data_IF_659917047723
#
_entry.id   IF_659917047723
#
_cell.length_a   1.000
_cell.length_b   1.000
_cell.length_c   1.000
_cell.angle_alpha   90.00
_cell.angle_beta   90.00
_cell.angle_gamma   90.00
#
_symmetry.space_group_name_H-M   'P 1'
#
loop_
_entity.id
_entity.type
_entity.pdbx_description
1 polymer ?
#
# COMPACT_ATOMS: atom_id res chain seq x y z
N UNK A 1 -2.99 -4.09 45.32
CA UNK A 1 -4.17 -3.96 45.07
C UNK A 1 -4.65 -4.06 43.73
N UNK A 2 -5.46 -5.32 43.74
CA UNK A 2 -6.19 -5.90 42.65
C UNK A 2 -7.03 -5.39 42.53
N UNK A 3 -7.61 -4.68 41.25
CA UNK A 3 -8.97 -3.75 40.93
C UNK A 3 -9.80 -3.89 39.26
N UNK A 4 -10.09 -5.14 39.80
CA UNK A 4 -11.81 -5.17 38.85
C UNK A 4 -11.62 -5.49 37.26
N UNK A 5 -11.63 -6.32 36.87
CA UNK A 5 -11.88 -7.39 35.08
C UNK A 5 -13.32 -6.62 35.65
N UNK A 6 -13.86 -6.16 34.45
CA UNK A 6 -15.01 -5.95 34.00
C UNK A 6 -15.49 -6.42 32.73
N UNK A 7 -16.78 -7.95 33.16
CA UNK A 7 -17.03 -8.85 32.11
C UNK A 7 -17.73 -7.91 31.65
N UNK A 8 -17.75 -7.75 30.08
CA UNK A 8 -18.07 -7.51 28.85
C UNK A 8 -18.95 -8.40 28.06
N UNK A 9 -20.53 -8.64 28.66
CA UNK A 9 -21.40 -9.68 28.00
C UNK A 9 -21.92 -9.17 26.47
N UNK A 10 -21.65 -10.36 25.92
CA UNK A 10 -22.23 -11.04 24.49
C UNK A 10 -23.73 -10.05 24.44
N UNK A 11 -23.73 -9.86 23.15
CA UNK A 11 -24.88 -9.40 22.82
C UNK A 11 -24.81 -8.73 20.93
N UNK A 12 -24.96 -9.15 19.95
CA UNK A 12 -25.83 -10.11 19.46
C UNK A 12 -25.84 -10.41 18.01
N UNK A 13 -26.23 -12.09 17.83
CA UNK A 13 -25.86 -12.24 16.25
C UNK A 13 -27.05 -11.52 15.47
N UNK A 14 -26.81 -10.71 14.36
CA UNK A 14 -27.94 -10.37 13.66
C UNK A 14 -27.92 -10.86 12.41
N UNK A 15 -28.65 -11.65 12.29
CA UNK A 15 -29.12 -12.59 11.54
C UNK A 15 -29.76 -12.01 10.20
N UNK A 16 -29.20 -11.74 9.38
CA UNK A 16 -29.20 -10.75 7.81
C UNK A 16 -30.08 -11.40 6.74
N UNK A 17 -30.74 -11.76 6.32
CA UNK A 17 -31.61 -12.01 5.41
C UNK A 17 -30.86 -12.06 3.63
N UNK A 18 -29.96 -12.81 3.57
CA UNK A 18 -29.36 -12.71 2.29
C UNK A 18 -30.58 -13.28 0.97
N UNK A 19 -30.82 -11.93 0.79
CA UNK A 19 -31.50 -11.43 -0.60
C UNK A 19 -31.08 -11.91 -2.10
N UNK A 20 -30.95 -13.41 -1.94
CA UNK A 20 -30.30 -13.42 -3.36
C UNK A 20 -31.16 -13.09 -4.49
N UNK A 21 -30.58 -12.05 -5.37
CA UNK A 21 -31.32 -11.44 -6.17
C UNK A 21 -30.92 -11.96 -7.64
N UNK A 22 -31.39 -12.79 -8.02
CA UNK A 22 -31.10 -13.23 -9.49
C UNK A 22 -31.33 -12.23 -10.43
N UNK A 23 -30.43 -11.66 -11.20
CA UNK A 23 -30.99 -10.92 -12.82
C UNK A 23 -30.33 -11.54 -13.70
N UNK A 24 -31.54 -11.57 -14.61
CA UNK A 24 -31.69 -11.93 -15.68
C UNK A 24 -30.44 -11.94 -16.57
N UNK A 25 -29.35 -12.85 -17.34
CA UNK A 25 -28.99 -12.85 -17.92
C UNK A 25 -29.29 -12.51 -19.78
N UNK A 26 -29.07 -11.16 -19.66
CA UNK A 26 -29.60 -10.50 -21.09
C UNK A 26 -28.24 -10.71 -21.75
N UNK A 27 -28.64 -11.92 -22.76
CA UNK A 27 -27.78 -11.90 -24.27
C UNK A 27 -28.32 -11.41 -25.33
N UNK A 28 -27.75 -10.47 -26.02
CA UNK A 28 -27.88 -9.72 -27.19
C UNK A 28 -26.98 -9.07 -27.52
N UNK A 29 -25.81 -9.07 -28.60
CA UNK A 29 -25.49 -8.39 -29.90
C UNK A 29 -24.52 -8.21 -29.68
N UNK A 30 -23.78 -8.76 -30.30
CA UNK A 30 -22.39 -7.92 -31.50
C UNK A 30 -22.85 -7.46 -32.27
N UNK A 31 -21.87 -6.01 -32.81
CA UNK A 31 -21.73 -5.86 -34.02
C UNK A 31 -20.34 -6.03 -34.08
N UNK A 32 -19.94 -6.74 -35.46
CA UNK A 32 -18.56 -6.78 -36.26
C UNK A 32 -18.29 -5.87 -36.32
N UNK A 33 -17.03 -4.43 -36.06
CA UNK A 33 -16.23 -3.47 -36.62
C UNK A 33 -15.30 -4.41 -37.02
N UNK A 34 -15.00 -4.58 -38.10
CA UNK A 34 -13.44 -4.81 -38.87
C UNK A 34 -13.12 -3.04 -38.95
N UNK A 35 -11.50 -2.73 -38.54
CA UNK A 35 -10.78 -1.97 -38.84
C UNK A 35 -9.94 -2.36 -38.55
N UNK A 36 -9.01 -2.83 -39.73
CA UNK A 36 -7.66 -2.45 -39.81
C UNK A 36 -7.12 -1.50 -39.67
N UNK A 37 -6.36 -1.00 -39.11
CA UNK A 37 -5.57 0.19 -39.64
C UNK A 37 -4.14 -0.08 -38.99
N UNK A 38 -3.08 -0.31 -40.27
CA UNK A 38 -1.91 -0.71 -40.15
C UNK A 38 -1.26 0.58 -39.77
N UNK A 39 -0.68 0.31 -38.42
CA UNK A 39 0.20 1.57 -38.68
C UNK A 39 1.66 1.23 -38.17
N UNK A 40 2.92 1.07 -39.01
CA UNK A 40 4.02 1.28 -38.67
C UNK A 40 4.11 2.48 -37.52
N UNK A 41 5.43 2.06 -36.81
CA UNK A 41 6.51 3.02 -36.38
C UNK A 41 7.18 2.88 -35.14
N UNK A 42 8.20 1.93 -35.56
CA UNK A 42 9.70 1.83 -35.09
C UNK A 42 9.85 2.56 -33.44
N UNK A 43 9.19 1.04 -32.64
CA UNK A 43 9.67 1.14 -31.29
C UNK A 43 11.32 0.76 -31.54
N UNK A 44 12.32 1.62 -31.16
CA UNK A 44 13.63 1.82 -30.50
C UNK A 44 13.99 0.73 -29.35
N UNK A 45 14.38 0.08 -29.78
CA UNK A 45 14.47 -0.94 -27.81
C UNK A 45 15.31 -0.12 -27.72
N UNK A 46 15.21 0.78 -26.99
CA UNK A 46 15.81 1.27 -25.54
C UNK A 46 16.43 -0.28 -25.11
N UNK A 47 17.62 -0.88 -25.33
CA UNK A 47 18.49 -1.74 -24.70
C UNK A 47 18.78 -1.46 -23.03
N UNK A 48 17.50 -1.09 -22.16
CA UNK A 48 18.04 -0.98 -21.09
C UNK A 48 18.93 -2.40 -20.43
N UNK A 49 20.28 -1.81 -20.80
CA UNK A 49 21.72 -2.31 -19.37
C UNK A 49 21.08 -2.10 -18.29
N UNK A 50 20.37 -3.57 -17.61
CA UNK A 50 20.33 -3.72 -16.37
C UNK A 50 21.71 -3.89 -15.86
N UNK A 51 22.32 -2.87 -15.22
CA UNK A 51 23.20 -2.38 -14.47
C UNK A 51 23.31 -4.16 -13.48
N UNK A 52 24.34 -4.54 -13.31
CA UNK A 52 24.59 -5.67 -11.82
C UNK A 52 24.33 -4.53 -10.81
N UNK A 53 23.41 -4.50 -10.03
CA UNK A 53 23.37 -3.99 -8.99
C UNK A 53 23.58 -4.63 -7.97
N UNK A 54 25.17 -4.62 -7.55
CA UNK A 54 25.33 -5.40 -6.47
C UNK A 54 24.56 -4.60 -4.85
N UNK A 55 23.42 -5.81 -5.20
CA UNK A 55 22.88 -6.18 -3.71
C UNK A 55 23.19 -5.68 -2.48
N UNK A 56 24.55 -4.93 -2.10
CA UNK A 56 25.16 -5.02 -0.47
C UNK A 56 23.99 -4.23 0.32
N UNK A 57 23.53 -5.04 0.71
CA UNK A 57 22.41 -4.21 2.39
C UNK A 57 21.37 -3.77 1.81
N UNK A 58 20.22 -4.27 2.26
CA UNK A 58 18.80 -3.75 1.48
C UNK A 58 18.42 -2.54 2.69
N UNK A 59 18.91 -1.27 2.16
CA UNK A 59 18.58 0.07 2.85
C UNK A 59 17.44 0.71 3.38
N UNK A 60 16.86 1.06 4.39
CA UNK A 60 15.97 1.62 4.87
C UNK A 60 15.41 2.44 3.25
N UNK A 61 16.24 3.57 2.45
CA UNK A 61 15.48 4.11 1.39
C UNK A 61 15.19 3.02 0.42
N UNK A 62 15.52 1.43 -0.01
CA UNK A 62 15.12 1.02 -1.28
C UNK A 62 13.45 0.48 -0.52
N UNK A 63 13.21 0.19 0.60
CA UNK A 63 11.87 0.22 1.25
C UNK A 63 11.04 0.92 1.35
N UNK A 64 11.85 2.44 1.34
CA UNK A 64 11.12 3.58 1.48
C UNK A 64 10.19 3.70 -0.40
N UNK A 65 11.31 3.48 -1.21
CA UNK A 65 11.10 3.90 -2.65
C UNK A 65 9.99 2.50 -3.01
N UNK A 66 9.69 1.38 -2.43
CA UNK A 66 9.40 0.20 -3.18
C UNK A 66 7.62 0.54 -2.23
N UNK A 67 7.72 0.95 -1.19
CA UNK A 67 6.43 1.87 -0.75
C UNK A 67 5.73 2.60 -1.86
N UNK A 68 7.07 3.52 -2.21
CA UNK A 68 5.81 4.72 -3.10
C UNK A 68 5.61 3.81 -4.25
N UNK A 69 6.48 3.02 -4.97
CA UNK A 69 6.21 2.27 -5.92
C UNK A 69 4.87 1.56 -5.77
N UNK A 70 4.76 1.08 -5.17
CA UNK A 70 3.41 0.04 -4.54
C UNK A 70 2.21 0.94 -5.04
N UNK A 71 2.64 1.71 -4.09
CA UNK A 71 1.04 2.96 -3.76
C UNK A 71 0.87 3.83 -4.96
N UNK A 72 1.58 4.01 -6.15
CA UNK A 72 1.27 4.49 -6.77
C UNK A 72 0.86 3.62 -7.67
N UNK A 73 1.31 2.45 -8.15
CA UNK A 73 0.65 1.31 -9.18
C UNK A 73 -0.89 1.00 -8.56
N UNK A 74 -1.49 1.24 -7.24
CA UNK A 74 -2.70 1.05 -6.45
C UNK A 74 -3.51 1.83 -6.82
N UNK A 75 -3.15 3.58 -6.65
CA UNK A 75 -3.89 4.42 -6.88
C UNK A 75 -4.46 4.78 -8.77
N UNK A 76 -3.08 3.89 -9.49
CA UNK A 76 -3.20 4.31 -11.23
C UNK A 76 -3.98 3.03 -11.66
N UNK A 77 -4.42 2.02 -10.86
CA UNK A 77 -5.66 0.90 -11.58
C UNK A 77 -6.66 0.34 -10.49
N UNK A 78 -6.85 1.32 -9.34
CA UNK A 78 -7.88 1.40 -8.44
C UNK A 78 -9.35 1.82 -9.31
N UNK A 79 -9.25 2.13 -10.54
CA UNK A 79 -10.56 2.19 -11.15
C UNK A 79 -10.95 0.90 -12.16
N UNK A 80 -9.70 0.46 -11.95
CA UNK A 80 -9.66 -0.99 -13.53
C UNK A 80 -10.00 -2.26 -12.23
N UNK A 81 -10.12 -2.24 -10.76
CA UNK A 81 -10.26 -3.23 -9.60
C UNK A 81 -10.55 -4.44 -10.22
N UNK A 82 -12.05 -4.38 -10.76
CA UNK A 82 -12.56 -5.86 -11.43
C UNK A 82 -11.92 -6.28 -12.52
N UNK A 83 -10.85 -5.79 -13.42
CA UNK A 83 -9.94 -6.54 -14.28
C UNK A 83 -8.46 -6.69 -13.57
N UNK A 84 -8.20 -5.92 -12.74
CA UNK A 84 -6.72 -5.85 -12.28
C UNK A 84 -6.83 -6.24 -10.54
N UNK A 85 -7.64 -6.95 -10.03
CA UNK A 85 -7.75 -7.27 -8.67
C UNK A 85 -6.68 -8.10 -8.20
N UNK A 86 -6.46 -9.35 -8.77
CA UNK A 86 -5.51 -10.10 -8.20
C UNK A 86 -4.17 -9.74 -8.68
N UNK A 87 -3.49 -9.12 -9.41
CA UNK A 87 -2.32 -8.14 -9.43
C UNK A 87 -2.35 -6.89 -8.69
N UNK A 88 -3.12 -6.36 -7.96
CA UNK A 88 -3.19 -5.21 -7.05
C UNK A 88 -3.17 -6.20 -5.69
N UNK A 89 -3.61 -7.47 -5.97
CA UNK A 89 -3.47 -7.94 -4.47
C UNK A 89 -1.82 -8.29 -4.07
N UNK A 90 -1.37 -8.52 -5.40
CA UNK A 90 0.29 -9.08 -5.57
C UNK A 90 1.06 -7.79 -5.19
N UNK A 91 0.62 -6.45 -5.29
CA UNK A 91 0.99 -5.29 -5.25
C UNK A 91 0.70 -4.96 -3.71
N UNK A 92 -0.12 -5.23 -3.28
CA UNK A 92 -0.41 -5.18 -1.59
C UNK A 92 0.51 -5.73 -0.51
N UNK A 93 0.51 -7.34 -1.38
CA UNK A 93 1.63 -7.98 -0.26
C UNK A 93 2.90 -7.65 -0.42
N UNK A 94 3.48 -7.29 -1.68
CA UNK A 94 4.81 -6.45 -1.96
C UNK A 94 4.83 -5.50 -0.65
N UNK A 95 4.12 -4.08 -0.93
CA UNK A 95 3.73 -2.59 -0.02
C UNK A 95 4.00 -3.11 1.06
N UNK A 96 3.03 -4.26 1.82
CA UNK A 96 3.14 -4.67 2.94
C UNK A 96 4.59 -5.40 3.49
N UNK A 97 4.98 -6.12 2.73
CA UNK A 97 6.71 -6.78 3.16
C UNK A 97 7.55 -5.48 3.30
N UNK A 98 7.30 -4.20 2.26
CA UNK A 98 8.73 -2.92 2.37
C UNK A 98 8.29 -3.00 3.63
N UNK A 99 6.69 -2.38 3.79
CA UNK A 99 6.34 -1.78 4.87
C UNK A 99 7.04 -2.52 6.79
N UNK A 100 6.88 -3.71 6.65
CA UNK A 100 7.75 -4.85 7.44
C UNK A 100 9.13 -4.61 7.61
N UNK A 101 9.39 -4.88 6.46
CA UNK A 101 11.22 -4.79 6.29
C UNK A 101 11.56 -3.61 6.95
N UNK A 102 11.23 -2.12 6.33
CA UNK A 102 11.13 -0.39 6.38
C UNK A 102 11.11 -0.62 8.05
N UNK A 103 10.48 -1.18 8.95
CA UNK A 103 9.86 -1.02 10.20
C UNK A 103 11.37 -1.95 10.83
N UNK A 104 11.55 -2.51 10.82
CA UNK A 104 12.82 -3.50 11.14
C UNK A 104 14.06 -2.75 11.32
N UNK A 105 14.41 -1.81 10.32
CA UNK A 105 15.13 -0.75 10.09
C UNK A 105 14.73 0.61 11.38
N UNK A 106 16.74 1.02 11.40
CA UNK A 106 16.10 2.42 12.08
C UNK A 106 16.49 3.41 11.06
N UNK A 107 15.89 4.84 10.99
CA UNK A 107 16.29 6.02 10.49
C UNK A 107 17.48 6.43 10.86
N UNK A 108 18.62 6.77 9.73
CA UNK A 108 20.20 6.87 10.11
C UNK A 108 20.21 8.52 11.26
N UNK A 109 19.16 9.39 10.69
CA UNK A 109 18.72 10.54 11.93
C UNK A 109 18.56 9.93 13.61
N UNK A 110 18.05 9.11 13.66
CA UNK A 110 17.27 8.86 15.11
C UNK A 110 19.09 8.08 15.49
N UNK A 111 19.83 7.57 14.51
CA UNK A 111 21.16 6.67 15.17
C UNK A 111 21.85 7.54 15.37
N UNK A 112 22.18 8.35 14.26
CA UNK A 112 23.50 9.10 14.66
C UNK A 112 22.68 10.76 15.07
N UNK A 113 21.94 11.19 15.04
CA UNK A 113 21.83 12.33 15.90
C UNK A 113 21.18 12.36 16.92
N UNK A 114 20.67 11.30 17.62
CA UNK A 114 19.94 11.02 19.08
C UNK A 114 20.37 10.36 19.47
N UNK A 115 20.18 10.60 21.40
CA UNK A 115 20.97 9.57 22.12
C UNK A 115 20.31 9.49 23.50
N UNK A 116 20.52 8.38 23.99
CA UNK A 116 19.87 7.78 25.88
C UNK A 116 18.53 7.32 25.81
N UNK A 117 17.31 8.65 26.31
CA UNK A 117 16.13 8.82 26.52
C UNK A 117 15.27 9.27 25.14
N UNK A 118 16.15 10.39 24.53
CA UNK A 118 15.38 10.31 23.23
C UNK A 118 15.44 9.69 21.81
N UNK A 119 16.66 9.56 21.65
CA UNK A 119 16.49 8.32 20.96
C UNK A 119 15.31 6.79 21.16
N UNK A 120 15.33 6.49 22.48
CA UNK A 120 14.59 5.40 22.78
C UNK A 120 13.45 5.84 22.04
N UNK A 121 12.85 7.16 23.10
CA UNK A 121 11.80 7.58 22.10
C UNK A 121 11.01 7.83 20.95
N UNK A 122 12.26 8.51 19.90
CA UNK A 122 12.01 8.36 18.36
C UNK A 122 12.44 7.41 17.75
N UNK A 123 12.47 5.89 18.54
CA UNK A 123 12.87 4.81 17.87
C UNK A 123 11.28 3.72 18.36
N UNK A 124 10.68 4.40 19.37
CA UNK A 124 9.07 3.63 19.23
C UNK A 124 8.26 4.30 18.62
N UNK A 125 8.66 5.77 18.41
CA UNK A 125 7.14 6.58 17.58
C UNK A 125 7.61 6.32 16.03
N UNK A 126 9.08 6.02 15.87
CA UNK A 126 8.82 5.49 14.04
C UNK A 126 8.12 3.93 14.43
N UNK A 127 8.55 3.32 15.10
CA UNK A 127 7.89 1.39 14.71
C UNK A 127 6.48 1.82 15.21
N UNK A 128 5.61 2.96 15.64
CA UNK A 128 3.97 2.75 15.96
C UNK A 128 4.00 3.36 14.81
N UNK A 129 4.33 4.44 13.75
CA UNK A 129 4.04 5.30 12.66
C UNK A 129 4.21 4.15 11.71
N UNK A 130 5.09 3.20 11.66
CA UNK A 130 5.51 1.90 10.52
C UNK A 130 4.13 0.41 10.64
N UNK A 131 3.85 0.72 11.95
CA UNK A 131 2.37 -0.08 12.67
C UNK A 131 1.66 0.34 12.07
N UNK A 132 1.03 1.63 12.35
CA UNK A 132 -0.05 2.29 11.73
C UNK A 132 -0.12 2.51 10.10
N UNK A 133 1.16 2.47 9.44
CA UNK A 133 1.34 2.14 8.21
C UNK A 133 0.54 0.89 7.75
N UNK A 134 1.18 0.02 8.21
CA UNK A 134 0.90 -1.49 8.07
C UNK A 134 -0.45 -1.95 8.37
N UNK A 135 -1.19 -1.00 9.17
CA UNK A 135 -2.33 -1.38 9.57
C UNK A 135 -3.26 -1.01 8.52
N UNK A 136 -3.01 0.41 7.76
CA UNK A 136 -3.95 0.71 6.56
C UNK A 136 -3.72 -0.03 5.20
N UNK A 137 -2.49 -0.57 5.02
CA UNK A 137 -2.07 -1.27 3.83
C UNK A 137 -3.32 -2.75 4.43
N UNK A 138 -3.51 -3.00 5.08
CA UNK A 138 -4.22 -4.56 5.21
C UNK A 138 -5.82 -4.17 5.35
N UNK A 139 -6.11 -2.31 5.38
CA UNK A 139 -7.60 -1.96 4.90
C UNK A 139 -7.81 -1.78 3.64
N UNK A 140 -6.78 -1.68 2.90
CA UNK A 140 -6.59 -1.66 1.34
C UNK A 140 -6.44 -2.42 0.35
N UNK A 141 -6.09 -4.00 1.46
CA UNK A 141 -6.17 -5.73 0.78
C UNK A 141 -7.70 -5.72 1.19
N UNK A 142 -8.64 -5.40 2.33
CA UNK A 142 -9.79 -5.41 2.36
C UNK A 142 -10.48 -5.01 1.27
N UNK A 143 -10.28 -3.65 0.85
CA UNK A 143 -10.89 -2.90 -0.18
C UNK A 143 -10.66 -3.53 -1.40
N UNK A 144 -9.92 -4.18 -1.61
CA UNK A 144 -9.21 -4.73 -2.64
C UNK A 144 -10.28 -6.03 -2.71
N UNK A 145 -9.95 -6.74 -1.56
CA UNK A 145 -10.83 -8.08 -1.86
C UNK A 145 -12.26 -7.51 -2.28
N UNK A 146 -12.66 -6.68 -1.70
CA UNK A 146 -14.21 -6.35 -1.81
C UNK A 146 -14.53 -5.74 -3.26
N UNK A 147 -13.82 -5.19 -3.99
CA UNK A 147 -13.44 -4.74 -5.42
C UNK A 147 -14.07 -3.38 -4.98
N UNK A 148 -13.75 -2.63 -4.21
CA UNK A 148 -14.21 -1.30 -3.79
C UNK A 148 -12.96 -0.03 -4.55
N UNK A 149 -13.24 0.41 -5.42
CA UNK A 149 -12.13 1.07 -5.89
C UNK A 149 -12.02 2.02 -5.78
N UNK A 150 -12.97 2.57 -5.09
CA UNK A 150 -12.80 4.17 -4.41
C UNK A 150 -12.72 3.98 -3.07
N UNK A 151 -12.94 2.92 -2.48
CA UNK A 151 -12.35 2.90 -1.13
C UNK A 151 -11.10 3.00 -1.08
N UNK A 152 -10.58 2.00 -1.71
CA UNK A 152 -8.79 1.59 -1.92
C UNK A 152 -8.03 3.08 -2.72
N UNK A 153 -8.56 3.73 -3.37
CA UNK A 153 -8.29 5.18 -3.41
C UNK A 153 -8.20 6.32 -2.43
N UNK A 154 -10.03 6.64 -1.60
CA UNK A 154 -9.71 7.49 -0.44
C UNK A 154 -8.55 6.82 0.80
N UNK A 155 -8.80 5.40 1.10
CA UNK A 155 -7.32 5.08 1.93
C UNK A 155 -5.94 5.20 1.67
N UNK A 156 -5.80 5.22 0.53
CA UNK A 156 -4.20 5.70 -0.22
C UNK A 156 -3.72 6.97 0.35
N UNK A 157 -5.00 7.57 -0.91
CA UNK A 157 -4.81 9.26 -0.42
C UNK A 157 -4.68 9.65 0.32
N UNK A 158 -5.70 9.61 1.75
CA UNK A 158 -6.63 10.47 3.03
C UNK A 158 -5.49 9.50 4.20
N UNK A 159 -4.43 8.78 4.34
CA UNK A 159 -4.40 7.92 5.31
C UNK A 159 -2.92 7.72 4.50
N UNK A 160 -2.55 7.06 3.41
CA UNK A 160 -1.14 6.06 3.81
C UNK A 160 -0.34 7.24 3.52
N UNK A 161 -0.62 8.04 2.13
CA UNK A 161 0.43 9.09 1.82
C UNK A 161 0.32 10.31 2.68
N UNK A 162 -0.03 10.60 3.25
CA UNK A 162 -0.35 11.69 4.43
C UNK A 162 0.55 11.31 5.44
N UNK A 163 0.40 9.82 5.90
CA UNK A 163 1.57 9.60 6.77
C UNK A 163 2.99 9.17 6.55
N UNK A 164 3.21 9.40 5.12
CA UNK A 164 4.49 8.83 4.28
C UNK A 164 5.39 10.40 4.59
N UNK A 165 4.04 11.54 4.31
CA UNK A 165 4.92 12.88 3.66
C UNK A 165 5.06 13.46 5.42
N UNK A 166 4.43 12.97 6.45
CA UNK A 166 4.63 13.55 7.59
C UNK A 166 5.79 12.54 8.12
N UNK A 167 5.91 11.23 7.52
CA UNK A 167 7.57 10.67 7.69
C UNK A 167 8.72 11.58 7.35
N UNK A 168 8.66 11.94 6.31
CA UNK A 168 9.16 12.25 5.50
C UNK A 168 9.93 13.45 6.06
N UNK A 169 9.14 14.49 6.31
CA UNK A 169 9.02 16.09 7.14
C UNK A 169 9.92 15.59 8.79
N UNK A 170 10.03 14.41 9.14
CA UNK A 170 10.32 14.16 10.29
C UNK A 170 11.90 13.53 10.24
N UNK A 171 12.11 12.89 9.09
CA UNK A 171 13.37 11.80 9.56
C UNK A 171 14.28 12.00 8.26
N UNK A 172 13.29 12.80 7.48
CA UNK A 172 14.52 13.22 6.15
C UNK A 172 14.92 14.43 6.74
N UNK A 173 17.19 14.23 6.52
CA UNK A 173 17.82 15.61 6.30
C UNK A 173 17.01 16.22 5.90
N UNK A 174 16.96 17.78 5.96
CA UNK A 174 16.52 19.04 5.34
C UNK A 174 18.12 18.92 3.91
N UNK A 175 17.84 18.63 3.20
CA UNK A 175 18.66 19.04 1.83
C UNK A 175 18.58 20.42 1.57
N UNK A 176 20.05 21.02 2.34
CA UNK A 176 20.96 22.28 2.19
C UNK A 176 21.29 22.77 0.81
N UNK A 177 19.69 22.98 0.02
CA UNK A 177 20.33 24.13 -1.26
C UNK A 177 21.38 25.45 -1.28
#
# INVERSE_FOLDING_TARGET
MLKNLKLVALAGAACFPIALAMAPIGVSGQPEHERHGEHDEHGEHEEHEHAEHEHGEDSLHDHMEGIEHELKFLLKNAGDIATQQEAMLEHVDLLQRHVLEAKLLVPELIEEEMSGAEQAEAKADYRRRMAEVLAGTAEVEIAVLEGDGEAVTDLIRNSLLEMRNDGHDLYQEEDDD
#
